data_IF_282939152327
#
_entry.id   IF_282939152327
#
_cell.length_a   1.000
_cell.length_b   1.000
_cell.length_c   1.000
_cell.angle_alpha   90.00
_cell.angle_beta   90.00
_cell.angle_gamma   90.00
#
_symmetry.space_group_name_H-M   'P 1'
#
loop_
_entity.id
_entity.type
_entity.pdbx_description
1 polymer ?
#
# COMPACT_ATOMS: atom_id res chain seq x y z
N UNK A 1 47.21 34.12 -37.27
CA UNK A 1 46.51 33.58 -36.35
C UNK A 1 45.22 33.97 -35.47
N UNK A 2 44.25 32.46 -35.89
CA UNK A 2 44.25 31.29 -34.69
C UNK A 2 43.63 32.11 -33.58
N UNK A 3 42.49 31.93 -33.30
CA UNK A 3 41.37 30.44 -33.24
C UNK A 3 39.86 31.19 -33.39
N UNK A 4 39.09 30.20 -34.24
CA UNK A 4 38.43 29.22 -33.66
C UNK A 4 37.94 28.91 -32.50
N UNK A 5 36.56 28.69 -32.38
CA UNK A 5 35.30 28.07 -30.96
C UNK A 5 34.93 29.45 -30.32
N UNK A 6 33.83 28.97 -29.83
CA UNK A 6 32.81 27.80 -29.43
C UNK A 6 31.71 27.82 -30.19
N UNK A 7 31.00 26.42 -30.69
CA UNK A 7 29.53 26.07 -30.46
C UNK A 7 29.36 26.39 -29.09
N UNK A 8 28.37 27.23 -28.99
CA UNK A 8 26.92 26.37 -27.47
C UNK A 8 25.58 26.08 -28.26
N UNK A 9 25.70 24.88 -28.68
CA UNK A 9 25.14 23.65 -28.22
C UNK A 9 23.54 24.14 -27.23
N UNK A 10 22.72 24.04 -28.14
CA UNK A 10 21.30 23.53 -27.84
C UNK A 10 21.38 22.30 -26.96
N UNK A 11 21.08 23.13 -25.86
CA UNK A 11 21.32 21.49 -25.01
C UNK A 11 19.66 22.18 -24.26
N UNK A 12 18.64 21.86 -25.00
CA UNK A 12 17.65 21.25 -25.00
C UNK A 12 16.96 20.01 -25.18
N UNK A 13 18.18 19.60 -24.77
CA UNK A 13 18.08 17.78 -24.79
C UNK A 13 18.20 17.16 -23.03
N UNK A 14 17.03 17.06 -22.15
CA UNK A 14 16.57 15.95 -21.16
C UNK A 14 16.10 16.38 -20.12
N UNK A 15 15.01 16.92 -20.42
CA UNK A 15 13.48 17.16 -19.87
C UNK A 15 12.82 16.30 -20.75
N UNK A 16 12.66 15.43 -20.87
CA UNK A 16 11.91 13.87 -20.67
C UNK A 16 12.09 13.32 -19.37
N UNK A 17 10.88 14.19 -18.66
CA UNK A 17 10.54 13.72 -17.75
C UNK A 17 9.52 12.27 -18.04
N UNK A 18 10.68 10.89 -17.69
CA UNK A 18 10.13 9.54 -18.52
C UNK A 18 9.00 9.93 -16.77
N UNK A 19 7.69 9.67 -17.14
CA UNK A 19 7.07 8.90 -16.09
C UNK A 19 6.99 8.16 -15.92
N UNK A 20 8.07 7.16 -14.98
CA UNK A 20 8.08 6.18 -14.63
C UNK A 20 6.69 5.56 -14.55
N UNK A 21 6.60 4.04 -15.04
CA UNK A 21 4.92 3.58 -15.38
C UNK A 21 4.52 3.26 -14.23
N UNK A 22 3.97 4.12 -12.98
CA UNK A 22 3.71 3.43 -12.02
C UNK A 22 3.02 2.28 -11.98
N UNK A 23 2.10 1.28 -12.93
CA UNK A 23 1.83 0.21 -13.37
C UNK A 23 2.94 -0.97 -13.16
N UNK A 24 3.87 -0.72 -13.56
CA UNK A 24 4.74 -2.03 -13.35
C UNK A 24 4.92 -2.59 -12.18
N UNK A 25 4.70 -1.56 -11.08
CA UNK A 25 5.07 -1.92 -9.76
C UNK A 25 3.80 -2.07 -8.99
N UNK A 26 2.57 -1.86 -9.19
CA UNK A 26 1.02 -1.97 -8.85
C UNK A 26 0.98 -3.40 -9.30
N UNK A 27 0.66 -4.20 -7.54
CA UNK A 27 0.18 -5.81 -7.48
C UNK A 27 -1.09 -5.13 -7.26
N UNK A 28 -1.91 -6.65 -6.66
CA UNK A 28 -3.94 -7.08 -6.52
C UNK A 28 -3.08 -7.79 -5.35
N UNK A 29 -3.82 -7.72 -4.36
CA UNK A 29 -4.02 -8.56 -3.27
C UNK A 29 -5.13 -8.31 -2.93
N UNK A 30 -5.52 -9.68 -2.13
CA UNK A 30 -6.75 -9.79 -1.21
C UNK A 30 -6.53 -9.47 0.27
N UNK A 31 -7.09 -8.80 0.56
CA UNK A 31 -6.57 -9.09 2.60
C UNK A 31 -8.27 -9.23 2.73
N UNK A 32 -8.20 -10.01 3.88
CA UNK A 32 -9.00 -10.98 4.75
C UNK A 32 -8.94 -10.62 5.94
N UNK A 33 -10.33 -10.24 6.74
CA UNK A 33 -10.45 -10.61 8.16
C UNK A 33 -10.57 -11.78 8.85
N UNK A 34 -9.44 -12.24 9.51
CA UNK A 34 -9.88 -13.54 10.61
C UNK A 34 -9.86 -13.20 11.80
N UNK A 35 -11.16 -13.79 12.28
CA UNK A 35 -10.90 -13.85 14.45
C UNK A 35 -10.10 -14.46 15.01
N UNK A 36 -9.20 -13.87 15.58
CA UNK A 36 -7.61 -14.02 15.90
C UNK A 36 -8.42 -15.40 17.52
N UNK A 37 -9.38 -15.57 17.54
CA UNK A 37 -9.83 -16.48 18.45
C UNK A 37 -10.32 -17.49 18.19
N UNK A 38 -11.56 -17.71 16.95
CA UNK A 38 -11.57 -18.97 16.62
C UNK A 38 -10.91 -19.09 14.95
N UNK A 39 -10.13 -18.39 14.72
CA UNK A 39 -9.31 -18.54 13.31
C UNK A 39 -10.10 -18.65 11.73
N UNK A 40 -11.36 -18.06 12.30
CA UNK A 40 -12.51 -17.95 11.19
C UNK A 40 -12.54 -16.79 10.94
N UNK A 41 -12.94 -16.88 9.41
CA UNK A 41 -13.12 -15.77 8.57
C UNK A 41 -14.61 -14.59 8.93
N UNK A 42 -14.44 -13.62 9.24
CA UNK A 42 -15.51 -12.36 9.75
C UNK A 42 -16.36 -11.91 8.85
N UNK A 43 -17.19 -13.03 8.19
CA UNK A 43 -18.36 -13.47 7.12
C UNK A 43 -19.40 -12.25 7.60
N UNK A 44 -20.25 -11.67 6.59
CA UNK A 44 -20.78 -10.27 6.59
C UNK A 44 -20.75 -9.45 8.17
N UNK A 45 -19.34 -9.07 8.06
CA UNK A 45 -18.89 -7.92 9.07
C UNK A 45 -18.98 -6.78 8.87
N UNK A 46 -18.57 -6.53 7.48
CA UNK A 46 -18.42 -5.29 6.69
C UNK A 46 -17.08 -4.96 7.28
N UNK A 47 -16.51 -5.37 7.80
CA UNK A 47 -15.50 -5.00 8.56
C UNK A 47 -14.46 -3.65 7.77
N UNK A 48 -14.03 -2.47 7.97
CA UNK A 48 -13.15 -1.81 7.03
C UNK A 48 -11.60 -1.77 7.36
N UNK A 49 -11.31 -2.22 5.90
CA UNK A 49 -9.38 -2.27 5.56
C UNK A 49 -9.12 -0.47 5.30
N UNK A 50 -8.73 -0.12 5.92
CA UNK A 50 -7.64 0.97 6.44
C UNK A 50 -5.93 0.57 5.96
N UNK A 51 -6.02 1.18 5.03
CA UNK A 51 -4.89 1.35 4.00
C UNK A 51 -3.51 2.57 4.01
N UNK A 52 -2.45 2.94 4.73
CA UNK A 52 -1.83 3.46 4.97
C UNK A 52 -0.14 2.90 4.24
N UNK A 53 0.15 4.39 3.67
CA UNK A 53 1.90 4.45 3.10
C UNK A 53 2.82 5.10 3.48
N UNK A 54 3.61 4.22 3.70
CA UNK A 54 4.81 5.65 4.31
C UNK A 54 5.17 6.74 3.25
N UNK A 55 4.74 8.08 4.23
CA UNK A 55 4.83 9.24 3.86
C UNK A 55 6.54 9.16 3.66
N UNK A 56 6.98 10.61 3.13
CA UNK A 56 8.56 11.04 3.03
C UNK A 56 8.08 12.55 4.32
N UNK A 57 8.41 11.93 5.70
CA UNK A 57 9.04 12.87 6.43
C UNK A 57 10.09 13.33 7.27
N UNK A 58 10.77 14.63 7.32
CA UNK A 58 11.85 14.77 7.71
C UNK A 58 12.94 14.31 8.72
N UNK A 59 11.95 14.09 9.70
CA UNK A 59 12.26 13.57 11.36
C UNK A 59 11.31 12.50 11.29
N UNK A 60 9.88 12.21 11.28
CA UNK A 60 9.67 10.70 11.66
C UNK A 60 8.83 10.07 10.39
N UNK A 61 8.87 8.73 10.27
CA UNK A 61 8.11 8.07 9.14
C UNK A 61 6.63 8.20 9.45
N UNK A 62 6.28 8.75 8.27
CA UNK A 62 4.56 9.13 8.79
C UNK A 62 3.73 7.90 8.01
N UNK A 63 3.02 7.85 8.28
CA UNK A 63 1.98 6.76 7.57
C UNK A 63 0.40 7.24 6.88
N UNK A 64 0.29 7.99 5.36
CA UNK A 64 -0.44 8.39 5.37
C UNK A 64 -1.61 7.84 4.96
N UNK A 65 -2.96 7.78 5.09
CA UNK A 65 -3.79 6.91 4.68
C UNK A 65 -4.41 7.26 2.85
N UNK A 66 -3.94 6.02 2.47
CA UNK A 66 -4.03 5.89 0.97
C UNK A 66 -5.25 5.14 0.33
N UNK A 67 -6.18 4.44 1.16
CA UNK A 67 -6.82 4.19 0.54
C UNK A 67 -8.21 3.36 2.24
N UNK A 68 -9.44 3.25 2.10
CA UNK A 68 -10.26 2.58 2.50
C UNK A 68 -11.07 1.70 1.99
N UNK A 69 -11.44 0.71 2.41
CA UNK A 69 -12.00 -0.70 1.87
C UNK A 69 -13.37 -1.15 2.92
N UNK A 70 -14.59 -1.37 2.42
CA UNK A 70 -15.34 -2.37 3.11
C UNK A 70 -15.09 -3.66 3.02
N UNK A 71 -14.96 -4.79 3.91
CA UNK A 71 -15.01 -6.37 3.41
C UNK A 71 -16.43 -6.74 2.47
N UNK A 72 -16.17 -7.82 1.55
CA UNK A 72 -17.76 -7.91 1.44
C UNK A 72 -17.76 -9.30 2.20
N UNK A 73 -19.59 -9.88 1.60
CA UNK A 73 -19.93 -10.50 2.35
C UNK A 73 -19.00 -11.76 2.84
N UNK A 74 -18.10 -12.25 1.77
CA UNK A 74 -16.88 -13.05 2.13
C UNK A 74 -15.63 -12.37 3.59
N UNK A 75 -15.85 -11.52 3.73
CA UNK A 75 -15.13 -10.82 4.89
C UNK A 75 -14.00 -10.59 4.60
N UNK A 76 -14.06 -10.42 3.01
CA UNK A 76 -12.47 -9.83 2.65
C UNK A 76 -12.46 -8.67 0.96
N UNK A 77 -11.28 -8.05 1.00
CA UNK A 77 -11.37 -6.75 -0.08
C UNK A 77 -10.28 -7.06 -0.77
N UNK A 78 -10.05 -6.76 -2.05
CA UNK A 78 -8.99 -6.74 -2.88
C UNK A 78 -8.61 -5.36 -3.22
N UNK A 79 -7.43 -5.50 -2.99
CA UNK A 79 -6.96 -3.99 -3.59
C UNK A 79 -5.80 -4.16 -4.23
N UNK A 80 -5.17 -2.52 -4.47
CA UNK A 80 -4.43 -2.41 -5.62
C UNK A 80 -2.93 -1.44 -4.85
N UNK A 81 -1.50 -1.94 -4.47
CA UNK A 81 -0.46 -1.43 -4.17
C UNK A 81 0.49 -1.58 -4.90
N UNK A 82 1.11 -0.58 -4.77
CA UNK A 82 2.89 -0.19 -4.94
C UNK A 82 3.75 -1.02 -4.13
N UNK A 83 3.80 -2.67 -4.72
CA UNK A 83 4.98 -3.49 -4.09
C UNK A 83 6.06 -3.11 -3.59
N UNK A 84 6.42 -1.69 -4.21
CA UNK A 84 8.00 -1.24 -4.02
C UNK A 84 7.88 -0.18 -2.38
N UNK A 85 6.88 -0.03 -1.38
CA UNK A 85 6.34 0.75 -0.70
C UNK A 85 6.04 0.13 0.83
N UNK A 86 6.24 0.66 1.74
CA UNK A 86 6.08 0.07 3.28
C UNK A 86 4.34 0.32 2.92
N UNK A 87 3.49 -0.51 3.38
CA UNK A 87 2.36 -0.21 3.86
C UNK A 87 1.82 -0.66 5.36
N UNK A 88 1.03 0.49 6.31
CA UNK A 88 0.04 -0.24 7.36
C UNK A 88 -0.78 -0.44 7.12
N UNK A 89 -0.95 -1.72 7.50
CA UNK A 89 -2.59 -2.32 6.45
C UNK A 89 -3.22 -2.80 8.60
N UNK A 90 -4.87 -1.79 8.44
CA UNK A 90 -5.58 -2.74 9.14
C UNK A 90 -6.63 -2.60 9.35
N UNK A 91 -7.35 -3.83 9.96
CA UNK A 91 -8.63 -4.12 10.15
C UNK A 91 -9.55 -3.42 10.75
N UNK A 92 -10.70 -2.69 11.07
CA UNK A 92 -11.36 -2.12 11.81
C UNK A 92 -13.05 -2.51 12.06
N UNK A 93 -13.48 -3.65 12.80
CA UNK A 93 -14.85 -4.23 12.60
C UNK A 93 -14.89 -3.58 13.71
N UNK A 94 -16.36 -4.17 13.69
CA UNK A 94 -17.21 -3.78 15.69
C UNK A 94 -16.44 -4.51 16.72
N UNK A 95 -16.35 -4.47 17.48
CA UNK A 95 -15.42 -4.48 18.67
C UNK A 95 -14.20 -5.21 18.78
N UNK A 96 -13.64 -4.45 17.22
CA UNK A 96 -12.18 -5.70 17.18
C UNK A 96 -11.06 -4.53 16.44
N UNK A 97 -10.12 -5.17 16.37
CA UNK A 97 -9.49 -4.64 15.41
C UNK A 97 -8.09 -5.56 15.32
N UNK A 98 -7.34 -5.10 14.32
CA UNK A 98 -6.07 -5.68 13.88
C UNK A 98 -5.19 -5.08 13.00
N UNK A 99 -4.17 -5.53 12.19
CA UNK A 99 -3.01 -4.66 11.56
C UNK A 99 -1.72 -5.25 11.40
N UNK A 100 -0.95 -5.09 10.33
CA UNK A 100 0.76 -5.42 10.46
C UNK A 100 1.28 -4.79 9.02
N UNK A 101 2.30 -4.62 9.37
CA UNK A 101 3.07 -3.74 8.40
C UNK A 101 3.73 -4.75 7.49
N UNK A 102 3.55 -4.33 6.10
CA UNK A 102 4.29 -4.76 5.16
C UNK A 102 5.08 -4.14 4.46
N UNK A 103 6.70 -4.73 3.99
CA UNK A 103 7.91 -3.67 3.77
C UNK A 103 7.84 -4.31 2.07
N UNK A 104 8.90 -3.59 1.41
CA UNK A 104 8.80 -4.10 -0.23
C UNK A 104 9.04 -5.25 -0.26
N UNK A 105 8.34 -5.71 -1.47
CA UNK A 105 8.53 -7.14 -1.63
C UNK A 105 7.83 -8.50 -0.83
N UNK A 106 7.05 -7.79 0.34
CA UNK A 106 6.64 -8.79 0.98
C UNK A 106 5.48 -9.70 0.51
N UNK A 107 5.02 -8.78 -0.32
CA UNK A 107 3.75 -9.01 -0.89
C UNK A 107 3.18 -8.99 -2.47
N UNK A 108 3.19 -9.90 -2.65
CA UNK A 108 3.25 -10.40 -4.14
C UNK A 108 1.96 -10.11 -5.10
N UNK A 109 1.41 -10.42 -6.42
CA UNK A 109 0.34 -10.23 -7.18
C UNK A 109 -0.34 -11.23 -6.91
N UNK A 110 -1.66 -11.30 -7.08
CA UNK A 110 -2.80 -12.23 -6.02
C UNK A 110 -2.92 -12.68 -5.15
N UNK A 111 -1.73 -12.32 -3.75
CA UNK A 111 -1.50 -12.86 -2.57
C UNK A 111 -2.86 -12.37 -1.59
N UNK A 112 -3.28 -13.32 -1.12
CA UNK A 112 -4.27 -13.34 0.15
C UNK A 112 -3.37 -13.06 1.59
N UNK A 113 -3.78 -12.21 2.30
CA UNK A 113 -3.58 -11.65 3.14
C UNK A 113 -4.61 -11.66 4.22
N UNK A 114 -4.27 -12.38 5.51
CA UNK A 114 -5.19 -12.86 6.40
C UNK A 114 -4.72 -11.61 7.67
N UNK A 115 -5.12 -10.73 7.95
CA UNK A 115 -5.20 -10.17 9.06
C UNK A 115 -5.86 -10.82 10.42
N UNK A 116 -5.28 -11.25 11.31
CA UNK A 116 -6.39 -11.43 12.61
C UNK A 116 -6.46 -10.11 13.56
N UNK A 117 -8.11 -10.19 13.58
CA UNK A 117 -8.55 -8.87 14.68
C UNK A 117 -8.65 -9.62 15.63
N UNK A 118 -8.42 -8.86 17.16
CA UNK A 118 -8.57 -8.98 18.33
C UNK A 118 -9.54 -8.52 18.91
N UNK A 119 -10.71 -8.98 19.32
CA UNK A 119 -11.63 -8.52 20.31
C UNK A 119 -10.97 -6.84 21.10
N UNK A 120 -11.36 -5.51 21.33
CA UNK A 120 -11.27 -4.78 21.92
C UNK A 120 -11.62 -5.16 23.65
N UNK A 121 -10.89 -4.84 24.22
CA UNK A 121 -10.93 -5.20 25.65
C UNK A 121 -11.72 -3.89 26.23
N UNK A 122 -13.16 -4.22 26.86
CA UNK A 122 -13.76 -3.25 27.89
C UNK A 122 -13.46 -3.03 29.52
#
# INVERSE_FOLDING_TARGET
>A
MVASNFVFLFLFLILSCSKRDDSKNQITIKITSIDSKTKQHRINKHDTIVIRKEGVGYLMKTFNKVGEYITDSTGSATIKIDSTKIYDISVLGTDVLGGDLYYPGHLKEGQEVNIEVMPLEN
#
